data_IF_003154425175
#
_entry.id   IF_003154425175
#
_cell.length_a   1.000
_cell.length_b   1.000
_cell.length_c   1.000
_cell.angle_alpha   90.00
_cell.angle_beta   90.00
_cell.angle_gamma   90.00
#
_symmetry.space_group_name_H-M   'P 1'
#
loop_
_entity.id
_entity.type
_entity.pdbx_description
1 polymer ?
#
# COMPACT_ATOMS: atom_id res chain seq x y z
N UNK A 1 20.09 13.06 -30.45
CA UNK A 1 20.54 14.26 -30.34
C UNK A 1 21.78 13.78 -29.48
N UNK A 2 23.10 14.79 -30.27
CA UNK A 2 24.31 14.07 -29.92
C UNK A 2 24.70 15.48 -28.71
N UNK A 3 25.20 15.55 -27.67
CA UNK A 3 26.29 16.98 -27.14
C UNK A 3 27.48 16.91 -27.47
N UNK A 4 27.98 17.85 -27.98
CA UNK A 4 29.26 18.17 -29.13
C UNK A 4 30.55 18.28 -27.53
N UNK A 5 30.33 19.28 -26.69
CA UNK A 5 31.48 19.88 -26.20
C UNK A 5 30.86 19.55 -24.74
N UNK A 6 32.17 19.44 -23.85
CA UNK A 6 31.86 19.31 -21.97
C UNK A 6 32.78 20.51 -21.89
N UNK A 7 32.46 21.39 -20.71
CA UNK A 7 33.28 22.26 -20.13
C UNK A 7 32.98 22.47 -18.69
N UNK A 8 34.46 22.53 -17.92
CA UNK A 8 34.42 22.85 -16.28
C UNK A 8 34.67 24.38 -16.48
N UNK A 9 33.78 24.81 -15.14
CA UNK A 9 34.02 25.75 -14.26
C UNK A 9 34.18 25.87 -12.76
N UNK A 10 35.36 26.82 -11.89
CA UNK A 10 34.40 26.16 -10.85
C UNK A 10 33.61 27.62 -10.11
N UNK A 11 32.93 27.16 -9.71
CA UNK A 11 31.79 28.55 -8.89
C UNK A 11 32.14 29.03 -8.18
N UNK A 12 31.94 30.40 -7.99
CA UNK A 12 32.42 31.07 -6.93
C UNK A 12 31.01 31.22 -6.04
N UNK A 13 31.19 30.31 -5.18
CA UNK A 13 30.31 29.96 -4.09
C UNK A 13 31.20 29.24 -2.53
N UNK A 14 30.60 29.50 -1.58
CA UNK A 14 31.06 28.83 -0.63
C UNK A 14 31.35 27.27 -0.85
N UNK A 15 32.39 26.98 -0.56
CA UNK A 15 33.50 25.76 -1.14
C UNK A 15 33.41 25.40 -2.75
N UNK A 16 33.67 26.81 -3.38
CA UNK A 16 34.23 26.78 -4.74
C UNK A 16 33.81 25.04 -5.38
N UNK A 17 32.42 24.69 -5.14
CA UNK A 17 31.93 23.82 -5.98
C UNK A 17 32.61 23.71 -7.77
N UNK A 18 32.62 22.51 -8.56
CA UNK A 18 32.56 22.67 -9.78
C UNK A 18 31.75 22.31 -10.73
N UNK A 19 31.07 22.72 -11.59
CA UNK A 19 30.18 22.45 -12.26
C UNK A 19 30.60 22.20 -13.86
N UNK A 20 30.46 20.82 -14.31
CA UNK A 20 30.33 20.72 -15.59
C UNK A 20 28.98 21.49 -16.98
N UNK A 21 29.52 21.51 -17.39
CA UNK A 21 28.37 21.82 -18.82
C UNK A 21 28.72 21.27 -20.55
N UNK A 22 27.50 20.89 -20.79
CA UNK A 22 27.72 20.07 -21.64
C UNK A 22 26.54 20.73 -23.02
N UNK A 23 26.66 21.41 -24.48
CA UNK A 23 26.04 21.96 -25.27
C UNK A 23 25.15 21.02 -26.26
N UNK A 24 24.31 21.08 -26.72
CA UNK A 24 23.14 19.92 -28.10
C UNK A 24 22.55 21.56 -28.12
N UNK A 25 22.35 20.34 -29.83
CA UNK A 25 20.97 21.14 -30.52
C UNK A 25 19.44 20.89 -30.01
N UNK A 26 18.63 21.44 -29.95
CA UNK A 26 17.17 20.69 -29.70
C UNK A 26 16.73 20.52 -31.01
N UNK A 27 15.21 20.11 -31.40
CA UNK A 27 14.41 19.68 -32.24
C UNK A 27 14.44 20.89 -33.11
N UNK A 28 14.65 21.50 -32.72
CA UNK A 28 14.34 23.30 -33.49
C UNK A 28 15.90 23.93 -34.22
N UNK A 29 16.90 23.17 -33.82
CA UNK A 29 18.07 23.65 -34.02
C UNK A 29 18.80 24.45 -33.08
N UNK A 30 18.07 24.63 -32.06
CA UNK A 30 18.21 26.18 -31.23
C UNK A 30 19.46 25.12 -30.10
N UNK A 31 20.54 26.08 -29.92
CA UNK A 31 21.65 25.57 -29.43
C UNK A 31 21.04 25.83 -27.47
N UNK A 32 21.14 24.45 -26.87
CA UNK A 32 20.81 24.80 -25.14
C UNK A 32 22.19 24.12 -24.56
N UNK A 33 22.61 24.27 -23.35
CA UNK A 33 23.12 23.64 -22.34
C UNK A 33 22.62 23.25 -21.17
N UNK A 34 23.22 21.46 -20.82
CA UNK A 34 22.72 20.86 -19.74
C UNK A 34 24.13 21.41 -18.55
N UNK A 35 23.54 21.34 -17.48
CA UNK A 35 24.80 21.89 -16.26
C UNK A 35 24.52 20.56 -15.08
N UNK A 36 25.94 19.64 -14.88
CA UNK A 36 25.59 19.09 -14.06
C UNK A 36 26.46 20.04 -12.99
N UNK A 37 26.10 19.47 -11.38
CA UNK A 37 27.26 20.22 -10.08
C UNK A 37 28.42 18.78 -10.20
N UNK A 38 29.66 18.89 -9.77
CA UNK A 38 30.15 17.91 -9.34
C UNK A 38 31.36 18.08 -8.12
N UNK A 39 30.39 17.91 -6.53
CA UNK A 39 30.77 17.75 -5.74
C UNK A 39 32.11 17.59 -4.99
N UNK A 40 32.15 16.01 -6.09
CA UNK A 40 33.50 15.13 -5.59
C UNK A 40 34.69 15.72 -5.81
N UNK A 41 35.31 16.70 -7.19
CA UNK A 41 35.66 16.48 -7.85
C UNK A 41 36.23 17.94 -7.16
N UNK A 42 37.75 17.20 -6.85
CA UNK A 42 39.19 18.27 -5.63
C UNK A 42 39.84 19.13 -6.43
N UNK A 43 39.50 19.06 -7.96
CA UNK A 43 40.55 19.85 -8.56
C UNK A 43 39.97 19.71 -10.03
N UNK A 44 40.62 20.99 -11.00
CA UNK A 44 40.29 20.74 -12.35
C UNK A 44 40.57 19.50 -13.19
N UNK A 45 41.88 18.89 -13.26
CA UNK A 45 41.80 17.49 -13.93
C UNK A 45 40.69 16.76 -13.52
N UNK A 46 40.43 16.73 -12.17
CA UNK A 46 39.49 15.57 -11.72
C UNK A 46 37.87 15.92 -12.46
N UNK A 47 37.84 17.48 -12.08
CA UNK A 47 36.49 17.69 -13.06
C UNK A 47 36.38 17.43 -14.19
N UNK A 48 37.33 17.70 -14.84
CA UNK A 48 37.49 17.39 -16.44
C UNK A 48 37.12 15.81 -16.76
N UNK A 49 37.99 14.92 -15.89
CA UNK A 49 37.78 13.60 -16.20
C UNK A 49 35.77 13.21 -15.75
N UNK A 50 35.37 13.57 -14.83
CA UNK A 50 33.57 13.31 -14.45
C UNK A 50 33.10 13.93 -15.46
N UNK A 51 33.28 15.14 -15.83
CA UNK A 51 32.81 15.70 -17.02
C UNK A 51 32.52 14.61 -18.32
N UNK A 52 33.79 14.42 -18.73
CA UNK A 52 34.32 13.53 -20.11
C UNK A 52 33.10 12.21 -19.90
N UNK A 53 33.69 11.67 -18.64
CA UNK A 53 32.43 10.35 -18.34
C UNK A 53 30.99 10.63 -18.28
N UNK A 54 30.52 11.64 -18.02
CA UNK A 54 29.46 12.12 -17.98
C UNK A 54 28.47 12.72 -19.36
N UNK A 55 29.63 13.75 -20.23
CA UNK A 55 29.16 13.58 -21.63
C UNK A 55 29.44 12.24 -22.42
N UNK A 56 30.48 11.16 -22.00
CA UNK A 56 30.08 10.15 -22.92
C UNK A 56 28.54 9.57 -22.46
N UNK A 57 28.43 9.38 -21.25
CA UNK A 57 27.15 8.54 -20.39
C UNK A 57 26.06 9.42 -21.80
N UNK A 58 25.74 10.42 -21.20
CA UNK A 58 24.89 11.62 -22.29
C UNK A 58 24.73 11.19 -23.82
N UNK A 59 25.87 10.84 -24.28
CA UNK A 59 25.84 10.39 -25.70
C UNK A 59 25.29 8.95 -25.76
N UNK A 60 25.53 7.90 -25.19
CA UNK A 60 25.09 6.67 -24.95
C UNK A 60 23.91 6.42 -24.90
N UNK A 61 23.09 7.19 -24.02
CA UNK A 61 21.86 7.77 -23.75
C UNK A 61 20.95 8.00 -24.76
N UNK A 62 21.79 9.15 -25.51
CA UNK A 62 21.08 9.68 -26.82
C UNK A 62 20.94 8.72 -28.07
N UNK A 63 21.64 7.78 -28.30
CA UNK A 63 22.31 6.49 -29.08
C UNK A 63 20.82 5.48 -28.50
N UNK A 64 20.28 5.52 -27.29
CA UNK A 64 19.59 4.50 -26.30
C UNK A 64 18.47 4.92 -26.48
N UNK A 65 18.16 6.16 -26.67
CA UNK A 65 16.66 6.81 -26.56
C UNK A 65 16.51 7.12 -28.17
N UNK A 66 16.01 6.89 -28.95
CA UNK A 66 16.08 7.99 -30.44
C UNK A 66 15.23 9.31 -30.42
N UNK A 67 13.93 8.44 -29.85
CA UNK A 67 12.79 9.48 -29.71
C UNK A 67 12.58 10.17 -28.49
N UNK A 68 13.55 9.94 -27.17
CA UNK A 68 13.71 11.20 -26.30
C UNK A 68 14.07 12.16 -26.50
N UNK A 69 13.55 13.44 -26.59
CA UNK A 69 14.02 14.59 -26.99
C UNK A 69 15.04 15.58 -25.99
N UNK A 70 14.96 14.63 -24.87
CA UNK A 70 16.07 14.92 -23.55
C UNK A 70 16.64 13.56 -22.40
N UNK A 71 17.78 13.45 -22.28
CA UNK A 71 18.38 12.79 -21.71
C UNK A 71 17.88 13.17 -19.91
N UNK A 72 17.26 12.25 -19.49
CA UNK A 72 16.75 12.30 -18.45
C UNK A 72 17.31 11.34 -17.12
N UNK A 73 17.32 11.46 -16.03
CA UNK A 73 17.90 10.92 -14.84
C UNK A 73 17.30 10.02 -14.34
N UNK A 74 17.34 8.64 -13.47
CA UNK A 74 15.78 8.04 -13.11
C UNK A 74 15.00 8.94 -12.44
N UNK A 75 15.51 9.82 -11.40
CA UNK A 75 14.56 10.30 -10.68
C UNK A 75 13.67 11.22 -11.33
N UNK A 76 14.27 12.05 -12.13
CA UNK A 76 13.49 12.96 -13.33
C UNK A 76 12.51 11.81 -13.70
N UNK A 77 12.65 10.89 -14.40
CA UNK A 77 11.78 10.07 -15.79
C UNK A 77 10.97 9.29 -14.23
N UNK A 78 11.27 8.89 -13.54
CA UNK A 78 10.52 8.39 -12.47
C UNK A 78 8.96 9.02 -11.78
N UNK A 79 9.69 10.65 -11.26
CA UNK A 79 8.74 11.35 -11.41
C UNK A 79 7.39 11.91 -12.12
N UNK A 80 7.64 12.08 -13.58
CA UNK A 80 7.24 12.06 -14.76
C UNK A 80 6.41 11.28 -14.87
N UNK A 81 6.64 10.44 -14.96
CA UNK A 81 5.60 9.14 -14.97
C UNK A 81 4.71 9.00 -13.96
N UNK A 82 5.16 8.60 -12.78
CA UNK A 82 4.56 8.67 -11.88
C UNK A 82 3.34 9.49 -11.53
N UNK A 83 3.53 11.20 -12.19
CA UNK A 83 2.81 12.25 -12.46
C UNK A 83 1.96 11.94 -13.47
N UNK A 84 2.16 11.81 -14.52
CA UNK A 84 1.57 11.39 -15.81
C UNK A 84 0.00 10.06 -15.11
N UNK A 85 0.30 9.14 -15.06
CA UNK A 85 -0.48 8.74 -13.89
C UNK A 85 -1.87 8.56 -13.09
N UNK A 86 -0.96 9.72 -12.36
CA UNK A 86 -1.75 10.27 -11.16
C UNK A 86 -3.00 11.01 -12.11
N UNK A 87 -2.27 12.23 -13.48
CA UNK A 87 -3.13 12.96 -13.69
C UNK A 87 -4.06 12.67 -14.79
N UNK A 88 -3.25 11.23 -15.57
CA UNK A 88 -4.18 10.71 -16.52
C UNK A 88 -5.57 9.63 -15.60
N UNK A 89 -5.25 9.82 -14.29
CA UNK A 89 -6.49 8.99 -13.15
C UNK A 89 -5.89 7.55 -13.49
N UNK A 90 -5.10 7.29 -14.08
CA UNK A 90 -4.56 5.50 -14.25
C UNK A 90 -4.20 4.85 -12.60
N UNK A 91 -3.80 6.13 -11.70
CA UNK A 91 -3.31 5.60 -10.16
C UNK A 91 -4.24 6.80 -9.54
N UNK A 92 -4.75 6.25 -8.04
CA UNK A 92 -5.19 7.04 -6.62
C UNK A 92 -4.21 7.86 -6.32
N UNK A 93 -4.35 8.98 -5.55
CA UNK A 93 -3.26 9.98 -5.02
C UNK A 93 -2.64 9.11 -3.77
N UNK A 94 -3.31 8.22 -3.09
CA UNK A 94 -3.22 6.91 -2.00
C UNK A 94 -1.79 5.94 -2.99
N UNK A 95 -1.86 5.56 -4.08
CA UNK A 95 -0.48 4.97 -4.86
C UNK A 95 0.46 5.13 -5.37
N UNK A 96 0.58 6.87 -5.55
CA UNK A 96 1.06 8.27 -5.91
C UNK A 96 1.79 8.04 -4.80
N UNK A 97 0.97 9.10 -3.52
CA UNK A 97 2.02 8.86 -2.61
C UNK A 97 3.00 7.90 -1.76
N UNK A 98 2.19 6.30 -1.47
CA UNK A 98 3.21 5.68 -1.28
C UNK A 98 3.85 4.53 -2.58
N UNK A 99 4.18 5.24 -3.70
CA UNK A 99 5.20 5.12 -4.89
C UNK A 99 6.42 6.04 -4.41
N UNK A 100 6.00 7.50 -4.28
CA UNK A 100 6.93 8.48 -4.21
C UNK A 100 7.67 8.22 -2.53
N UNK A 101 6.79 7.84 -1.29
CA UNK A 101 7.86 7.29 0.02
C UNK A 101 8.77 6.38 -0.37
N UNK A 102 8.27 5.35 -1.31
CA UNK A 102 8.97 4.14 -1.19
C UNK A 102 10.47 3.68 -2.16
N UNK A 103 10.07 5.13 -3.40
CA UNK A 103 10.95 5.56 -4.27
C UNK A 103 11.81 6.47 -3.70
N UNK A 104 11.59 7.54 -2.48
CA UNK A 104 12.59 8.30 -1.96
C UNK A 104 13.49 7.09 -0.97
N UNK A 105 12.81 6.26 -0.21
CA UNK A 105 13.55 5.66 0.53
C UNK A 105 14.33 4.55 0.26
N UNK A 106 13.85 3.98 -1.20
CA UNK A 106 14.76 2.58 -1.09
C UNK A 106 15.16 2.80 -3.13
N UNK A 107 14.91 3.46 -3.56
CA UNK A 107 14.87 4.11 -5.51
C UNK A 107 16.51 5.11 -4.89
N UNK A 108 15.60 6.19 -5.18
CA UNK A 108 16.07 7.38 -5.37
C UNK A 108 18.16 7.30 -4.65
N UNK A 109 17.77 6.94 -3.65
CA UNK A 109 19.84 7.04 -2.53
C UNK A 109 20.29 5.94 -3.57
N UNK A 110 20.07 5.10 -4.12
CA UNK A 110 20.83 4.34 -5.03
C UNK A 110 20.56 4.47 -6.56
N UNK A 111 19.66 4.98 -7.58
CA UNK A 111 19.65 4.73 -8.48
C UNK A 111 19.25 6.38 -9.32
N UNK A 112 18.60 7.39 -7.86
CA UNK A 112 18.35 8.41 -8.78
C UNK A 112 19.31 9.33 -9.80
N UNK A 113 20.30 9.21 -9.70
CA UNK A 113 21.16 10.27 -10.29
C UNK A 113 21.78 9.34 -11.42
N UNK A 114 21.33 8.31 -11.95
CA UNK A 114 21.49 7.37 -13.01
C UNK A 114 21.12 8.03 -14.29
N UNK A 115 21.82 7.68 -15.62
CA UNK A 115 21.09 8.49 -16.68
C UNK A 115 19.87 7.12 -16.74
N UNK A 116 18.51 7.52 -16.80
CA UNK A 116 17.63 6.68 -17.33
C UNK A 116 18.26 4.93 -18.26
N UNK A 117 18.25 5.39 -19.21
CA UNK A 117 18.70 4.85 -20.42
C UNK A 117 19.80 4.00 -20.27
N UNK A 118 20.74 4.12 -19.21
CA UNK A 118 22.10 3.56 -19.10
C UNK A 118 22.32 2.55 -18.02
N UNK A 119 20.83 2.47 -17.34
CA UNK A 119 20.76 1.67 -16.42
C UNK A 119 21.16 -0.07 -16.94
N UNK A 120 21.57 -0.59 -17.00
CA UNK A 120 21.68 -2.41 -16.77
C UNK A 120 21.11 -3.45 -16.13
N UNK A 121 21.09 -4.72 -16.59
CA UNK A 121 21.10 -5.67 -15.40
C UNK A 121 21.97 -5.62 -14.35
N UNK A 122 23.14 -5.39 -14.40
CA UNK A 122 24.11 -5.22 -13.20
C UNK A 122 23.74 -4.21 -12.10
N UNK A 123 23.30 -2.92 -13.00
CA UNK A 123 23.42 -1.89 -12.14
C UNK A 123 21.64 -2.80 -11.45
N UNK A 124 21.25 -2.84 -11.98
CA UNK A 124 19.62 -3.52 -10.91
C UNK A 124 20.13 -4.55 -10.03
N UNK A 125 20.86 -4.98 -10.40
CA UNK A 125 21.39 -6.73 -9.69
C UNK A 125 21.98 -5.94 -8.33
N UNK A 126 22.90 -4.89 -8.33
CA UNK A 126 24.16 -4.24 -7.62
C UNK A 126 22.88 -3.64 -6.50
N UNK A 127 21.74 -3.13 -6.90
CA UNK A 127 21.02 -2.24 -5.98
C UNK A 127 19.82 -3.11 -5.45
N UNK A 128 19.35 -4.33 -6.17
CA UNK A 128 19.07 -5.36 -5.15
C UNK A 128 19.18 -6.09 -4.18
N UNK A 129 21.04 -6.26 -4.26
CA UNK A 129 21.97 -6.95 -3.12
C UNK A 129 21.84 -5.71 -2.12
N UNK A 130 21.81 -4.46 -2.30
CA UNK A 130 21.94 -3.85 -1.35
C UNK A 130 20.25 -3.46 -1.00
N UNK A 131 19.15 -3.73 -1.63
CA UNK A 131 17.65 -3.97 -0.74
C UNK A 131 18.28 -5.31 0.42
N UNK A 132 18.60 -5.92 0.26
CA UNK A 132 18.88 -7.55 0.40
C UNK A 132 19.57 -7.05 1.99
N UNK A 133 20.60 -6.37 1.79
CA UNK A 133 21.69 -6.19 2.69
C UNK A 133 21.20 -5.11 3.97
N UNK A 134 20.29 -4.54 3.41
CA UNK A 134 19.70 -3.68 4.32
C UNK A 134 18.37 -4.59 5.52
N UNK A 135 18.48 -5.71 5.44
CA UNK A 135 17.90 -6.68 5.90
C UNK A 135 16.14 -6.09 5.85
N UNK A 136 15.39 -5.95 4.95
CA UNK A 136 14.19 -5.58 3.97
C UNK A 136 13.81 -6.78 3.97
N UNK A 137 12.41 -6.68 4.49
CA UNK A 137 10.72 -7.71 4.43
C UNK A 137 11.38 -8.18 2.36
N UNK A 138 11.02 -9.88 2.54
CA UNK A 138 10.79 -10.30 1.21
C UNK A 138 9.86 -8.74 0.49
N UNK A 139 8.60 -8.70 0.79
CA UNK A 139 7.80 -8.18 0.49
C UNK A 139 8.33 -7.26 -0.21
N UNK A 140 8.73 -6.30 1.01
CA UNK A 140 8.86 -4.66 0.62
C UNK A 140 9.93 -4.61 -0.65
N UNK A 141 11.63 -5.47 -0.49
CA UNK A 141 11.79 -5.62 -1.33
C UNK A 141 11.55 -5.96 -3.09
N UNK A 142 10.64 -7.21 -2.81
CA UNK A 142 9.44 -7.58 -4.41
C UNK A 142 8.42 -6.29 -4.64
N UNK A 143 7.72 -5.58 -3.74
CA UNK A 143 7.00 -4.43 -4.31
C UNK A 143 8.20 -3.53 -4.50
N UNK A 144 9.42 -2.92 -4.11
CA UNK A 144 9.81 -2.16 -4.35
C UNK A 144 10.85 -2.21 -6.27
N UNK A 145 10.56 -3.75 -6.33
CA UNK A 145 11.39 -3.70 -7.75
C UNK A 145 10.40 -3.85 -8.49
N UNK A 146 9.01 -4.48 -8.14
CA UNK A 146 8.21 -3.82 -8.97
C UNK A 146 7.95 -2.39 -9.83
N UNK A 147 7.82 -1.81 -8.92
CA UNK A 147 7.63 -0.46 -8.78
C UNK A 147 8.36 0.16 -9.59
N UNK A 148 9.92 -0.05 -10.02
CA UNK A 148 10.65 0.04 -10.70
C UNK A 148 10.70 -0.18 -11.88
N UNK A 149 10.59 -1.73 -11.78
CA UNK A 149 10.12 -2.69 -12.97
C UNK A 149 8.68 -2.07 -14.12
N UNK A 150 7.95 -1.23 -13.23
CA UNK A 150 6.99 -0.86 -14.06
C UNK A 150 7.05 0.33 -14.96
N UNK A 151 7.84 1.19 -14.52
CA UNK A 151 8.29 2.48 -15.07
C UNK A 151 9.06 2.23 -16.47
N UNK A 152 10.37 1.05 -16.15
CA UNK A 152 10.94 0.52 -17.18
C UNK A 152 10.53 -0.10 -18.27
N UNK A 153 9.09 -0.75 -18.11
CA UNK A 153 8.29 -1.83 -18.85
C UNK A 153 7.71 -0.34 -19.59
N UNK A 154 7.14 0.16 -19.13
CA UNK A 154 6.31 1.90 -19.80
C UNK A 154 7.03 2.15 -20.57
N UNK A 155 8.24 2.63 -20.84
CA UNK A 155 9.26 3.15 -21.92
C UNK A 155 9.91 2.10 -22.82
N UNK A 156 10.13 0.90 -22.56
CA UNK A 156 10.09 0.03 -23.33
C UNK A 156 9.28 -0.34 -23.89
N UNK A 157 7.93 -0.62 -23.55
CA UNK A 157 6.68 -0.69 -24.72
C UNK A 157 6.72 -0.11 -25.22
N UNK A 158 6.71 1.29 -25.50
CA UNK A 158 6.31 2.59 -26.21
C UNK A 158 7.34 2.54 -27.04
N UNK A 159 8.80 2.14 -26.97
CA UNK A 159 9.59 2.02 -28.02
C UNK A 159 10.45 3.21 -27.49
N UNK A 160 10.72 3.78 -26.41
CA UNK A 160 11.29 5.15 -26.20
C UNK A 160 12.69 4.84 -25.09
N UNK A 161 12.68 3.16 -24.74
CA UNK A 161 14.09 2.73 -24.08
C UNK A 161 14.05 0.86 -25.16
N UNK A 162 15.38 1.25 -25.78
CA UNK A 162 15.86 0.10 -26.89
C UNK A 162 16.29 -1.24 -26.10
N UNK A 163 16.64 -1.31 -24.43
CA UNK A 163 17.02 -2.27 -24.00
C UNK A 163 15.92 -2.36 -22.55
N UNK A 164 15.27 -3.67 -22.10
CA UNK A 164 14.69 -4.13 -20.74
C UNK A 164 16.13 -4.02 -20.03
N UNK A 165 16.34 -3.28 -19.01
CA UNK A 165 17.33 -3.34 -18.04
C UNK A 165 16.91 -4.31 -16.67
N UNK A 166 15.61 -4.77 -16.89
CA UNK A 166 15.51 -6.28 -16.22
C UNK A 166 15.09 -7.30 -16.81
N UNK A 167 15.29 -7.38 -18.68
CA UNK A 167 16.09 -8.57 -18.86
C UNK A 167 16.91 -9.50 -18.15
N UNK A 168 16.57 -10.90 -17.66
CA UNK A 168 17.38 -12.09 -17.06
C UNK A 168 17.49 -11.28 -15.60
N UNK A 169 17.25 -10.39 -15.04
CA UNK A 169 17.31 -10.47 -13.29
C UNK A 169 16.34 -11.36 -13.03
N UNK A 170 16.37 -11.92 -12.02
CA UNK A 170 15.34 -13.02 -11.16
C UNK A 170 14.61 -11.69 -10.09
N UNK A 171 13.22 -11.90 -10.37
CA UNK A 171 12.20 -11.54 -9.12
C UNK A 171 12.44 -11.49 -8.25
N UNK A 172 12.37 -10.95 -6.96
CA UNK A 172 12.25 -11.38 -5.92
C UNK A 172 11.30 -12.58 -5.66
N UNK A 173 11.48 -13.32 -5.08
CA UNK A 173 10.02 -14.05 -4.25
C UNK A 173 9.77 -12.83 -3.35
N UNK A 174 7.99 -13.51 -3.32
CA UNK A 174 7.26 -12.79 -2.43
C UNK A 174 7.84 -13.42 -1.07
N UNK A 175 7.70 -12.98 0.04
CA UNK A 175 7.67 -13.71 1.36
C UNK A 175 6.52 -14.19 1.63
N UNK A 176 6.59 -15.37 2.86
CA UNK A 176 5.30 -16.05 3.30
C UNK A 176 4.55 -15.32 4.11
N UNK A 177 3.22 -14.67 3.70
CA UNK A 177 2.29 -14.10 4.91
C UNK A 177 2.00 -15.00 5.77
N UNK A 178 2.34 -14.99 6.67
CA UNK A 178 1.38 -15.56 7.83
C UNK A 178 0.41 -14.65 8.36
N UNK A 179 -1.04 -15.39 7.79
CA UNK A 179 -1.85 -14.78 8.81
C UNK A 179 -2.01 -14.29 10.08
N UNK A 180 -2.10 -13.25 10.37
CA UNK A 180 -2.75 -12.95 11.82
C UNK A 180 -4.11 -13.57 12.13
N UNK A 181 -3.94 -14.39 13.87
CA UNK A 181 -5.57 -14.72 14.20
C UNK A 181 -5.09 -14.95 15.50
N UNK A 182 -6.21 -14.68 16.53
CA UNK A 182 -6.21 -14.64 17.83
C UNK A 182 -6.97 -15.84 18.15
N UNK A 183 -5.91 -16.49 19.55
CA UNK A 183 -6.71 -17.36 20.47
C UNK A 183 -7.92 -16.83 21.15
N UNK A 184 -8.96 -18.01 21.50
CA UNK A 184 -9.79 -17.55 22.10
C UNK A 184 -9.39 -16.59 23.37
N UNK A 185 -8.55 -16.73 24.30
CA UNK A 185 -8.07 -16.10 25.02
C UNK A 185 -7.65 -14.54 24.62
N UNK A 186 -6.89 -14.68 23.62
CA UNK A 186 -6.45 -13.27 22.81
C UNK A 186 -7.70 -12.29 22.28
N UNK A 187 -8.92 -12.98 21.99
CA UNK A 187 -10.25 -12.28 21.38
C UNK A 187 -10.40 -11.87 22.98
N UNK A 188 -10.54 -12.56 24.00
CA UNK A 188 -10.92 -12.03 25.55
C UNK A 188 -10.13 -10.76 26.07
N UNK A 189 -9.28 -10.88 25.93
CA UNK A 189 -7.57 -9.87 26.50
C UNK A 189 -8.63 -8.73 25.64
N UNK A 190 -8.71 -8.39 24.39
CA UNK A 190 -8.91 -7.19 23.44
C UNK A 190 -9.87 -6.73 23.51
N UNK A 191 -11.12 -7.56 23.76
CA UNK A 191 -12.72 -7.38 24.17
C UNK A 191 -12.85 -6.38 25.62
N UNK A 192 -12.23 -7.55 26.84
CA UNK A 192 -12.03 -7.02 28.34
C UNK A 192 -11.24 -5.35 27.73
N UNK A 193 -10.15 -5.29 27.36
CA UNK A 193 -9.37 -4.14 27.39
C UNK A 193 -10.10 -2.79 26.58
N UNK A 194 -11.10 -3.27 25.64
CA UNK A 194 -11.87 -2.25 24.74
C UNK A 194 -12.78 -1.77 25.82
N UNK A 195 -13.74 -2.23 26.50
CA UNK A 195 -14.54 -2.26 28.04
C UNK A 195 -13.93 -1.15 29.05
N UNK A 196 -12.60 -1.72 29.35
CA UNK A 196 -12.08 -1.63 30.52
C UNK A 196 -11.62 -0.15 30.07
N UNK A 197 -10.96 0.69 29.25
CA UNK A 197 -10.54 1.27 28.28
C UNK A 197 -10.89 2.38 28.10
N UNK A 198 -12.45 2.23 27.21
CA UNK A 198 -13.03 3.35 26.33
C UNK A 198 -14.39 3.26 27.01
N UNK A 199 -14.93 4.87 27.10
CA UNK A 199 -16.40 4.62 27.75
C UNK A 199 -16.77 4.83 25.65
N UNK A 200 -18.74 4.26 26.20
CA UNK A 200 -19.48 4.29 24.46
C UNK A 200 -19.43 5.47 23.93
N UNK A 201 -19.00 6.46 24.53
CA UNK A 201 -18.84 7.69 23.81
C UNK A 201 -17.66 8.35 22.71
N UNK A 202 -16.76 7.29 23.46
CA UNK A 202 -15.43 7.47 22.85
C UNK A 202 -15.14 6.70 21.40
N UNK A 203 -14.73 7.29 20.38
CA UNK A 203 -14.94 6.97 18.67
C UNK A 203 -14.11 5.56 18.56
N UNK A 204 -12.86 5.17 19.71
CA UNK A 204 -12.21 4.41 19.14
C UNK A 204 -12.92 2.94 20.47
N UNK A 205 -13.86 3.57 21.18
CA UNK A 205 -14.77 1.86 21.17
C UNK A 205 -15.25 1.19 20.08
N UNK A 206 -16.12 1.92 19.62
CA UNK A 206 -17.05 1.33 18.30
C UNK A 206 -16.23 0.99 16.97
N UNK A 207 -14.99 1.48 16.73
CA UNK A 207 -13.80 1.95 15.95
C UNK A 207 -13.37 0.21 16.09
N UNK A 208 -12.76 -0.04 17.20
CA UNK A 208 -11.81 -1.44 17.45
C UNK A 208 -12.96 -2.47 17.24
N UNK A 209 -14.46 -2.74 17.90
CA UNK A 209 -15.60 -3.40 17.54
C UNK A 209 -15.92 -3.58 16.22
N UNK A 210 -15.91 -2.13 15.59
CA UNK A 210 -16.00 -2.69 14.02
C UNK A 210 -15.34 -3.47 13.09
N UNK A 211 -14.20 -3.22 13.89
CA UNK A 211 -13.13 -3.77 13.23
C UNK A 211 -12.81 -5.28 13.67
N UNK A 212 -13.19 -5.86 14.93
CA UNK A 212 -13.14 -7.07 15.74
C UNK A 212 -14.35 -8.19 14.74
N UNK A 213 -15.60 -7.15 15.01
CA UNK A 213 -17.12 -7.64 15.07
C UNK A 213 -17.65 -8.19 13.37
N UNK A 214 -17.20 -6.74 12.43
CA UNK A 214 -17.48 -6.55 11.15
C UNK A 214 -16.78 -6.63 10.63
N UNK A 215 -15.29 -6.84 10.78
CA UNK A 215 -13.88 -6.90 9.71
C UNK A 215 -13.63 -6.25 8.89
N UNK A 216 -14.11 -4.51 9.04
CA UNK A 216 -13.95 -3.32 8.49
C UNK A 216 -12.74 -3.00 8.06
N UNK A 217 -12.31 -2.57 6.75
CA UNK A 217 -11.14 -1.89 6.89
C UNK A 217 -10.59 -0.43 7.73
N UNK A 218 -9.72 0.05 8.33
CA UNK A 218 -9.37 1.00 8.90
C UNK A 218 -9.79 2.62 7.82
N UNK A 219 -9.98 2.60 6.61
CA UNK A 219 -10.43 3.29 5.91
C UNK A 219 -12.25 3.61 5.97
N UNK A 220 -12.80 2.47 5.98
CA UNK A 220 -14.19 1.77 5.82
C UNK A 220 -14.69 2.64 7.32
N UNK A 221 -14.08 1.66 8.59
CA UNK A 221 -14.00 2.55 10.10
C UNK A 221 -14.42 3.89 9.97
N UNK A 222 -13.31 4.42 9.37
CA UNK A 222 -13.37 6.56 9.72
C UNK A 222 -14.15 6.99 8.34
N UNK A 223 -14.83 6.32 7.68
CA UNK A 223 -15.62 6.96 6.53
C UNK A 223 -16.94 6.42 6.72
N UNK A 224 -17.55 5.31 8.04
CA UNK A 224 -18.96 4.88 8.22
C UNK A 224 -19.84 6.23 8.59
N UNK A 225 -20.71 6.39 8.18
CA UNK A 225 -22.05 7.35 8.87
C UNK A 225 -22.88 6.70 9.71
N UNK A 226 -23.76 7.61 10.59
CA UNK A 226 -24.96 6.93 11.13
C UNK A 226 -26.12 6.56 10.62
N UNK A 227 -26.33 7.15 8.73
CA UNK A 227 -27.43 6.84 7.84
C UNK A 227 -26.85 5.83 7.08
N UNK A 228 -25.57 5.15 7.36
CA UNK A 228 -25.23 3.69 7.19
C UNK A 228 -25.67 2.50 7.95
N UNK A 229 -26.02 2.36 9.17
CA UNK A 229 -26.46 1.70 10.10
C UNK A 229 -28.11 1.65 10.01
N UNK A 230 -28.46 0.65 9.57
CA UNK A 230 -29.93 -0.02 9.89
C UNK A 230 -30.30 -0.81 10.80
N UNK A 231 -30.53 -0.07 12.24
CA UNK A 231 -31.16 -0.83 13.50
C UNK A 231 -32.34 -1.73 13.50
N UNK A 232 -33.17 -1.32 12.20
CA UNK A 232 -34.17 -2.00 12.07
C UNK A 232 -34.14 -3.44 11.60
N UNK A 233 -33.13 -3.30 10.56
CA UNK A 233 -32.88 -4.19 9.45
C UNK A 233 -31.70 -5.30 10.18
N UNK A 234 -31.65 -4.72 10.94
CA UNK A 234 -30.23 -5.18 11.81
C UNK A 234 -28.93 -4.97 10.88
N UNK A 235 -28.73 -4.35 9.98
CA UNK A 235 -27.59 -4.13 9.18
C UNK A 235 -27.03 -2.61 8.35
N UNK A 236 -25.41 -2.99 8.55
CA UNK A 236 -24.80 -2.10 8.37
C UNK A 236 -24.29 -2.20 6.40
N UNK A 237 -24.28 -0.54 6.01
CA UNK A 237 -23.82 -0.53 4.59
C UNK A 237 -22.60 0.23 4.88
N UNK A 238 -21.74 -0.44 4.15
CA UNK A 238 -20.38 0.19 3.94
C UNK A 238 -20.43 0.74 1.91
N UNK A 239 -20.59 2.26 1.77
CA UNK A 239 -20.26 2.86 0.65
C UNK A 239 -19.23 4.04 0.54
N UNK A 240 -18.66 4.02 1.86
CA UNK A 240 -17.32 5.10 1.27
C UNK A 240 -16.17 5.10 1.95
N UNK A 241 -15.30 5.26 2.23
CA UNK A 241 -14.12 4.88 3.01
C UNK A 241 -12.87 6.37 2.93
N UNK A 242 -12.21 6.50 3.95
CA UNK A 242 -11.49 7.71 4.25
C UNK A 242 -9.79 7.30 3.55
N UNK A 243 -9.56 7.70 2.59
CA UNK A 243 -8.09 7.37 1.37
C UNK A 243 -7.29 8.57 2.13
N UNK A 244 -5.90 8.06 2.41
CA UNK A 244 -5.17 8.70 2.80
C UNK A 244 -4.39 9.18 1.75
N UNK A 245 -3.30 10.73 1.44
CA UNK A 245 -2.89 11.26 1.14
C UNK A 245 -1.55 12.15 1.58
N UNK A 246 -0.60 11.32 1.43
CA UNK A 246 0.93 12.37 1.70
C UNK A 246 1.36 13.03 0.80
N UNK A 247 1.79 14.03 0.85
CA UNK A 247 2.35 15.43 0.41
C UNK A 247 1.82 17.00 0.46
N UNK A 248 2.55 17.89 -0.33
CA UNK A 248 2.29 18.75 -0.38
C UNK A 248 0.71 19.19 -1.19
N UNK A 249 -0.25 19.19 -0.46
CA UNK A 249 -1.88 19.98 -0.91
C UNK A 249 -2.47 18.80 -1.59
N UNK A 250 -1.86 17.01 -0.70
CA UNK A 250 -2.89 16.21 -0.41
C UNK A 250 -3.26 16.07 0.76
N UNK A 251 -3.99 15.62 1.26
CA UNK A 251 -4.88 15.30 2.55
C UNK A 251 -5.59 14.37 2.12
N UNK A 252 -6.20 13.82 3.57
CA UNK A 252 -7.06 12.88 3.84
C UNK A 252 -8.54 13.54 2.85
N UNK A 253 -9.15 12.49 2.31
CA UNK A 253 -10.63 12.37 1.63
C UNK A 253 -11.37 11.28 1.71
N UNK A 254 -12.44 11.76 1.84
CA UNK A 254 -13.28 10.55 1.15
C UNK A 254 -13.47 9.99 -0.13
N UNK A 255 -13.68 8.79 -0.64
CA UNK A 255 -13.87 8.07 -1.67
C UNK A 255 -14.65 7.11 -1.45
N UNK A 256 -15.28 7.45 -2.49
CA UNK A 256 -16.72 6.41 -3.09
C UNK A 256 -15.67 4.75 -3.51
N UNK A 257 -16.57 3.87 -3.00
CA UNK A 257 -15.58 2.43 -3.60
C UNK A 257 -15.14 2.30 -4.94
N UNK A 258 -13.65 1.64 -5.32
CA UNK A 258 -13.29 1.62 -6.94
C UNK A 258 -14.56 0.84 -7.36
N UNK A 259 -15.08 -0.30 -7.10
CA UNK A 259 -15.72 -1.33 -7.46
C UNK A 259 -17.07 -1.77 -6.94
N UNK A 260 -18.26 -1.84 -7.81
CA UNK A 260 -19.38 -2.53 -7.34
C UNK A 260 -19.32 -3.26 -6.12
N UNK A 261 -18.45 -4.41 -5.78
CA UNK A 261 -18.04 -5.13 -4.91
C UNK A 261 -18.18 -4.73 -3.51
N UNK A 262 -16.84 -3.26 -3.45
CA UNK A 262 -16.76 -2.20 -2.43
C UNK A 262 -17.94 -1.86 -1.60
N UNK A 263 -19.37 -1.41 -2.29
CA UNK A 263 -20.27 -0.97 -1.99
C UNK A 263 -21.05 -2.38 -1.77
N UNK A 264 -21.66 -2.66 -0.33
CA UNK A 264 -22.02 -3.95 0.20
C UNK A 264 -22.91 -3.50 1.52
N UNK A 265 -24.02 -4.14 1.84
CA UNK A 265 -24.53 -4.37 3.02
C UNK A 265 -24.71 -5.93 3.56
N UNK A 266 -24.67 -6.10 5.00
CA UNK A 266 -24.41 -7.24 5.73
C UNK A 266 -24.62 -7.26 6.89
N UNK A 267 -25.12 -8.15 7.87
CA UNK A 267 -25.94 -8.43 8.71
C UNK A 267 -24.79 -8.03 10.14
N UNK A 268 -25.44 -6.81 11.16
CA UNK A 268 -24.69 -6.58 12.40
C UNK A 268 -24.50 -8.01 13.54
N UNK A 269 -23.66 -8.21 13.92
CA UNK A 269 -23.20 -9.15 14.84
C UNK A 269 -24.15 -8.30 16.17
N UNK A 270 -24.74 -9.37 17.33
CA UNK A 270 -25.68 -8.37 18.44
C UNK A 270 -24.73 -7.99 19.03
N UNK A 271 -23.68 -8.16 19.32
CA UNK A 271 -22.44 -7.23 20.15
C UNK A 271 -22.58 -6.17 19.81
N UNK A 272 -21.92 -6.15 18.14
CA UNK A 272 -21.78 -4.67 17.59
C UNK A 272 -22.92 -3.75 17.60
N UNK A 273 -24.14 -4.63 17.33
CA UNK A 273 -25.19 -3.69 17.39
C UNK A 273 -25.76 -2.90 18.95
N UNK A 274 -25.46 -3.56 19.92
CA UNK A 274 -25.74 -3.16 21.26
C UNK A 274 -24.57 -1.98 21.53
N UNK A 275 -23.22 -1.95 21.06
CA UNK A 275 -22.27 -0.93 21.09
C UNK A 275 -22.87 0.25 20.08
N UNK A 276 -23.14 -0.13 18.84
CA UNK A 276 -23.81 1.26 18.56
C UNK A 276 -24.93 1.79 19.01
N UNK A 277 -25.89 1.35 19.57
CA UNK A 277 -27.14 1.32 20.54
C UNK A 277 -26.67 2.32 21.47
N UNK A 278 -25.55 2.20 22.74
CA UNK A 278 -24.80 2.73 23.73
C UNK A 278 -24.66 3.66 23.09
N UNK A 279 -23.64 3.84 22.30
CA UNK A 279 -22.82 4.93 21.75
C UNK A 279 -23.99 6.22 21.20
N UNK A 280 -24.63 5.68 20.51
CA UNK A 280 -25.75 6.41 19.64
C UNK A 280 -26.55 7.15 20.67
N UNK A 281 -27.02 6.42 21.65
CA UNK A 281 -27.87 7.24 22.90
C UNK A 281 -27.06 8.15 23.85
N UNK A 282 -25.81 7.84 23.44
CA UNK A 282 -25.06 8.79 24.98
C UNK A 282 -24.31 10.21 23.86
N UNK A 283 -24.84 9.90 22.29
CA UNK A 283 -23.75 11.05 21.88
C UNK A 283 -25.22 12.07 20.49
N UNK A 284 -26.02 11.36 20.61
CA UNK A 284 -27.33 11.63 20.13
C UNK A 284 -27.11 12.32 18.40
N UNK A 285 -26.31 11.34 17.60
CA UNK A 285 -25.55 12.20 16.54
C UNK A 285 -26.87 12.61 15.54
N UNK A 286 -26.29 13.16 14.48
CA UNK A 286 -27.22 13.34 13.06
C UNK A 286 -26.82 12.35 12.38
N UNK A 287 -27.95 11.65 11.55
CA UNK A 287 -27.78 10.41 10.62
C UNK A 287 -26.24 10.86 9.36
N UNK A 288 -26.26 12.21 9.30
CA UNK A 288 -24.99 12.24 8.31
C UNK A 288 -23.57 12.41 9.01
N UNK A 289 -23.43 12.19 10.44
CA UNK A 289 -22.17 12.24 11.21
C UNK A 289 -21.32 10.94 11.08
N UNK A 290 -20.10 11.24 11.53
CA UNK A 290 -19.24 9.80 11.15
C UNK A 290 -19.43 8.89 12.79
N UNK A 291 -19.50 7.99 12.73
CA UNK A 291 -20.16 6.77 13.71
C UNK A 291 -18.42 6.58 14.20
N UNK A 292 -17.00 6.76 13.94
CA UNK A 292 -16.00 6.71 14.35
C UNK A 292 -15.33 8.49 14.24
N UNK A 293 -16.15 9.28 14.68
CA UNK A 293 -15.17 10.75 14.39
C UNK A 293 -15.61 11.79 15.36
N UNK A 294 -16.19 12.83 15.01
CA UNK A 294 -17.08 14.48 16.10
C UNK A 294 -17.10 14.91 14.97
N UNK A 295 -19.15 14.46 15.23
CA UNK A 295 -19.79 15.37 14.22
C UNK A 295 -19.59 15.13 12.97
N UNK A 296 -19.49 16.01 12.09
CA UNK A 296 -18.89 16.02 10.60
C UNK A 296 -17.70 15.85 10.48
N UNK A 297 -16.54 15.64 11.55
CA UNK A 297 -15.47 15.42 10.94
C UNK A 297 -15.02 13.98 11.23
N UNK A 298 -14.41 13.01 9.95
CA UNK A 298 -14.22 11.89 10.13
C UNK A 298 -12.66 11.78 11.41
N UNK A 299 -12.73 10.74 11.96
CA UNK A 299 -11.49 10.54 12.58
C UNK A 299 -10.10 10.34 11.24
N UNK A 300 -9.13 10.77 11.15
CA UNK A 300 -8.04 10.43 9.92
C UNK A 300 -7.44 8.66 10.36
N UNK A 301 -6.96 8.25 9.36
CA UNK A 301 -6.54 6.88 9.20
C UNK A 301 -5.38 7.07 10.19
N UNK A 302 -4.44 7.83 10.05
CA UNK A 302 -3.15 7.83 10.66
C UNK A 302 -3.56 8.23 12.32
N UNK A 303 -4.62 8.87 12.56
CA UNK A 303 -4.87 9.24 14.05
C UNK A 303 -5.95 8.10 14.71
N UNK A 304 -6.51 7.13 14.22
CA UNK A 304 -7.08 5.99 14.34
C UNK A 304 -6.33 4.70 14.35
N UNK A 305 -4.79 4.68 13.30
CA UNK A 305 -3.49 3.85 13.53
C UNK A 305 -3.06 4.36 14.83
N UNK A 306 -2.73 5.62 15.27
CA UNK A 306 -1.74 5.69 16.79
C UNK A 306 -2.83 5.53 17.65
N UNK A 307 -3.82 5.77 17.92
CA UNK A 307 -4.65 5.64 18.93
C UNK A 307 -4.46 3.95 19.41
N UNK A 308 -4.98 3.34 18.14
CA UNK A 308 -4.99 2.04 18.20
C UNK A 308 -3.45 1.28 18.63
N UNK A 309 -2.71 1.38 17.86
CA UNK A 309 -1.30 1.74 18.71
C UNK A 309 -0.91 1.48 19.98
N UNK A 310 -1.49 3.21 20.22
CA UNK A 310 -1.39 3.01 21.92
C UNK A 310 -1.77 2.06 22.87
N UNK A 311 -3.28 1.61 22.66
CA UNK A 311 -3.84 0.83 23.00
C UNK A 311 -3.62 -0.21 23.19
N UNK A 312 -2.92 -0.83 22.14
CA UNK A 312 -2.82 -2.12 21.89
C UNK A 312 -1.24 -2.52 22.83
N UNK A 313 -0.59 -0.87 22.94
CA UNK A 313 1.22 -1.14 23.59
C UNK A 313 0.55 -1.31 25.17
N UNK A 314 -0.53 -0.20 25.50
CA UNK A 314 -0.53 -0.31 27.03
C UNK A 314 -1.12 -2.08 27.55
N UNK A 315 -2.00 -2.19 26.55
CA UNK A 315 -2.71 -3.94 27.24
C UNK A 315 -1.77 -4.50 26.96
N UNK A 316 -0.69 -4.58 26.21
CA UNK A 316 0.21 -5.39 25.66
C UNK A 316 -0.45 -6.89 25.13
N UNK A 317 -1.35 -5.87 23.60
CA UNK A 317 -2.12 -7.11 23.19
C UNK A 317 -1.18 -8.20 22.06
N UNK A 318 -1.25 -8.95 21.95
CA UNK A 318 -0.49 -9.84 21.23
C UNK A 318 -1.37 -10.98 20.28
N UNK A 319 -0.82 -11.00 19.13
CA UNK A 319 -1.40 -12.04 18.67
C UNK A 319 -0.87 -13.62 18.66
N UNK A 320 -1.43 -14.40 18.28
CA UNK A 320 -0.78 -15.99 18.42
C UNK A 320 0.57 -16.16 18.03
N UNK A 321 0.78 -15.41 17.26
CA UNK A 321 2.40 -15.20 17.32
C UNK A 321 3.36 -14.45 17.98
N UNK A 322 2.89 -14.36 18.94
CA UNK A 322 3.66 -13.05 19.77
C UNK A 322 3.86 -11.85 19.39
N UNK A 323 2.65 -11.39 18.23
CA UNK A 323 3.86 -9.45 17.72
C UNK A 323 2.44 -8.91 18.05
N UNK A 324 2.84 -7.48 18.23
CA UNK A 324 1.58 -6.77 18.42
C UNK A 324 0.15 -6.77 17.45
N UNK A 325 -0.82 -6.83 17.81
CA UNK A 325 -2.38 -6.72 17.67
C UNK A 325 -1.75 -5.39 16.23
N UNK A 326 -2.35 -5.56 14.88
CA UNK A 326 -2.79 -4.19 14.17
C UNK A 326 -3.87 -4.04 13.73
N UNK A 327 -4.74 -3.04 13.11
CA UNK A 327 -6.35 -3.08 12.73
C UNK A 327 -6.40 -4.09 11.73
N UNK A 328 -5.62 -4.33 10.62
CA UNK A 328 -5.90 -4.79 9.50
C UNK A 328 -5.76 -6.36 10.28
N UNK A 329 -5.51 -6.58 11.50
CA UNK A 329 -4.98 -8.33 11.89
C UNK A 329 -6.42 -9.08 12.78
N UNK A 330 -7.05 -7.64 13.45
CA UNK A 330 -8.71 -7.83 13.46
C UNK A 330 -9.44 -8.47 12.64
N UNK A 331 -9.40 -7.72 11.86
CA UNK A 331 -9.96 -7.87 10.56
C UNK A 331 -9.79 -9.42 9.63
N UNK A 332 -8.35 -9.85 9.98
CA UNK A 332 -8.28 -10.95 9.74
C UNK A 332 -8.38 -12.35 10.73
N UNK A 333 -8.34 -11.70 12.05
CA UNK A 333 -9.14 -12.45 12.98
C UNK A 333 -10.71 -13.08 12.57
N UNK A 334 -11.30 -11.66 12.73
CA UNK A 334 -12.82 -11.81 11.80
C UNK A 334 -13.08 -12.89 10.43
N UNK A 335 -12.15 -12.98 9.72
CA UNK A 335 -12.44 -14.01 8.75
C UNK A 335 -12.05 -15.36 8.91
N UNK A 336 -10.87 -15.26 10.02
CA UNK A 336 -10.54 -16.72 10.13
C UNK A 336 -12.09 -17.21 11.05
N UNK A 337 -12.70 -16.29 12.01
CA UNK A 337 -13.66 -16.72 12.89
C UNK A 337 -15.19 -17.08 12.09
N UNK A 338 -15.05 -16.24 10.98
CA UNK A 338 -16.10 -16.65 9.60
C UNK A 338 -16.35 -17.51 9.08
N UNK A 339 -14.77 -18.72 8.98
CA UNK A 339 -14.49 -19.40 8.16
C UNK A 339 -14.72 -20.99 8.90
N UNK A 340 -14.08 -20.62 10.64
CA UNK A 340 -14.22 -21.45 11.75
C UNK A 340 -15.77 -21.65 12.12
N UNK A 341 -17.06 -20.74 11.81
CA UNK A 341 -17.74 -20.58 12.09
C UNK A 341 -18.82 -21.67 10.74
N UNK A 342 -17.96 -21.91 9.86
CA UNK A 342 -18.88 -22.65 8.83
C UNK A 342 -19.47 -21.60 7.80
N UNK A 343 -19.17 -20.38 7.52
CA UNK A 343 -19.86 -19.40 6.69
C UNK A 343 -18.63 -19.91 5.15
N UNK A 344 -19.60 -19.90 4.44
CA UNK A 344 -19.01 -19.65 2.76
C UNK A 344 -18.21 -19.23 2.32
N UNK A 345 -17.04 -18.90 1.47
CA UNK A 345 -16.32 -18.21 0.99
C UNK A 345 -16.83 -16.99 0.14
N UNK A 346 -17.94 -17.45 -0.55
CA UNK A 346 -18.23 -16.65 -1.44
C UNK A 346 -19.09 -15.46 -0.28
N UNK A 347 -19.78 -15.51 0.55
CA UNK A 347 -20.49 -14.78 1.67
C UNK A 347 -18.93 -13.89 2.52
N UNK A 348 -18.01 -14.94 2.98
CA UNK A 348 -17.04 -14.05 3.87
C UNK A 348 -16.49 -12.77 2.67
N UNK A 349 -15.83 -13.15 1.25
CA UNK A 349 -15.87 -12.41 0.63
C UNK A 349 -16.65 -11.05 0.32
N UNK A 350 -17.86 -11.37 0.29
CA UNK A 350 -18.37 -10.47 0.06
C UNK A 350 -19.28 -9.33 1.24
N UNK A 351 -19.04 -9.86 2.87
CA UNK A 351 -18.76 -9.52 4.09
C UNK A 351 -17.89 -8.37 3.87
N UNK A 352 -16.70 -9.14 3.62
CA UNK A 352 -14.77 -8.49 3.38
C UNK A 352 -14.57 -7.31 2.23
N UNK A 353 -15.49 -7.44 1.60
CA UNK A 353 -15.41 -6.69 0.54
C UNK A 353 -14.08 -6.69 -0.63
N UNK A 354 -13.82 -8.21 -0.69
CA UNK A 354 -12.86 -8.60 -1.44
C UNK A 354 -13.58 -8.58 -3.33
N UNK A 355 -11.97 -8.13 -3.68
CA UNK A 355 -12.18 -7.86 -5.13
C UNK A 355 -12.35 -9.56 -5.95
N UNK A 356 -11.68 -10.74 -5.25
CA UNK A 356 -11.78 -12.02 -6.06
C UNK A 356 -11.92 -12.65 -5.08
N UNK A 357 -12.77 -13.87 -4.99
CA UNK A 357 -13.02 -15.08 -4.45
C UNK A 357 -11.55 -15.62 -3.89
N UNK A 358 -10.73 -15.50 -5.25
CA UNK A 358 -9.42 -16.09 -4.69
C UNK A 358 -8.61 -15.06 -3.32
N UNK A 359 -8.46 -14.10 -3.38
CA UNK A 359 -8.20 -13.18 -2.58
C UNK A 359 -8.65 -14.12 -0.93
N UNK A 360 -9.52 -14.37 -1.09
CA UNK A 360 -10.16 -15.06 0.35
C UNK A 360 -9.01 -16.25 0.62
N UNK A 361 -9.74 -17.20 -0.45
CA UNK A 361 -8.72 -18.19 -0.38
C UNK A 361 -7.20 -18.54 -0.12
N UNK A 362 -6.41 -17.63 -0.80
CA UNK A 362 -5.00 -17.58 -0.98
C UNK A 362 -5.20 -17.22 0.63
N UNK A 363 -5.49 -16.33 1.26
CA UNK A 363 -4.53 -15.69 2.49
C UNK A 363 -5.62 -16.37 3.83
N UNK A 364 -6.38 -17.17 3.50
CA UNK A 364 -7.30 -17.90 4.87
C UNK A 364 -7.17 -19.90 4.30
N UNK A 365 -6.15 -19.96 3.12
CA UNK A 365 -6.58 -21.38 3.02
C UNK A 365 -5.92 -22.47 4.13
N UNK A 366 -4.98 -21.76 4.96
CA UNK A 366 -4.82 -22.60 6.03
C UNK A 366 -5.38 -22.91 7.07
N UNK A 367 -6.50 -22.07 7.02
CA UNK A 367 -7.68 -22.14 8.02
C UNK A 367 -8.97 -23.07 7.59
N UNK A 368 -8.73 -23.69 6.61
CA UNK A 368 -9.12 -24.67 6.08
C UNK A 368 -9.48 -25.85 6.61
N UNK A 369 -8.69 -26.45 7.39
CA UNK A 369 -8.66 -28.04 8.24
C UNK A 369 -9.68 -28.14 8.91
N UNK A 370 -9.90 -27.08 10.24
CA UNK A 370 -11.01 -26.98 11.15
C UNK A 370 -12.49 -26.80 10.27
N UNK A 371 -12.74 -26.66 9.32
CA UNK A 371 -13.35 -25.72 8.59
C UNK A 371 -14.28 -27.18 7.83
N UNK A 372 -13.07 -27.99 7.20
CA UNK A 372 -13.08 -29.17 6.80
C UNK A 372 -13.82 -30.23 7.63
N UNK A 373 -13.72 -30.13 8.84
CA UNK A 373 -14.01 -31.10 9.89
C UNK A 373 -15.50 -30.62 10.37
N UNK A 374 -15.70 -29.54 10.29
CA UNK A 374 -17.34 -29.31 10.53
C UNK A 374 -17.97 -29.45 9.44
N UNK A 375 -17.80 -28.78 8.36
CA UNK A 375 -18.02 -29.39 6.78
C UNK A 375 -18.58 -30.80 6.84
N UNK A 376 -17.75 -31.78 7.22
CA UNK A 376 -17.98 -33.35 7.67
C UNK A 376 -19.30 -33.52 8.51
N UNK A 377 -18.93 -32.53 9.74
CA UNK A 377 -19.88 -32.90 10.45
C UNK A 377 -21.27 -32.48 9.72
N UNK A 378 -21.64 -31.14 9.54
CA UNK A 378 -22.77 -30.49 9.20
C UNK A 378 -23.41 -31.74 7.49
N UNK A 379 -22.53 -32.24 6.91
CA UNK A 379 -22.48 -32.78 5.80
C UNK A 379 -23.26 -34.36 6.27
N UNK A 380 -22.71 -34.97 7.64
CA UNK A 380 -22.96 -36.16 7.96
C UNK A 380 -24.82 -35.87 8.44
N UNK A 381 -25.19 -34.82 9.11
CA UNK A 381 -26.16 -34.47 9.67
C UNK A 381 -27.29 -34.29 8.86
N UNK A 382 -26.98 -33.27 7.60
CA UNK A 382 -28.00 -33.00 6.86
C UNK A 382 -28.21 -34.69 6.01
N UNK A 383 -27.03 -35.12 5.45
CA UNK A 383 -27.65 -36.46 4.81
C UNK A 383 -27.85 -37.45 6.03
N UNK A 384 -28.13 -37.44 7.31
CA UNK A 384 -29.23 -38.30 8.13
C UNK A 384 -30.28 -37.73 8.41
N UNK A 385 -30.53 -36.44 8.06
CA UNK A 385 -32.12 -35.88 7.92
C UNK A 385 -32.73 -35.73 6.18
N UNK A 386 -31.90 -35.77 5.76
CA UNK A 386 -32.89 -36.19 4.37
C UNK A 386 -32.78 -38.11 4.15
N UNK A 387 -31.64 -38.79 4.62
CA UNK A 387 -32.18 -40.36 4.69
C UNK A 387 -32.79 -41.01 5.80
N UNK A 388 -33.45 -42.46 5.38
CA UNK A 388 -33.87 -43.52 6.78
C UNK A 388 -33.23 -44.13 6.64
N UNK A 389 -32.15 -44.26 5.72
CA UNK A 389 -30.77 -45.59 5.74
C UNK A 389 -29.59 -45.46 6.89
N UNK A 390 -30.18 -44.47 7.42
CA UNK A 390 -29.20 -43.90 8.56
C UNK A 390 -30.12 -44.52 10.38
N UNK A 391 -30.83 -45.13 10.28
CA UNK A 391 -31.51 -45.08 11.36
C UNK A 391 -31.61 -46.73 12.14
N UNK A 392 -30.87 -47.21 11.46
CA UNK A 392 -30.48 -48.78 11.88
C UNK A 392 -29.25 -49.22 11.56
N UNK A 393 -28.01 -48.85 12.80
CA UNK A 393 -27.01 -48.42 13.04
C UNK A 393 -26.46 -48.33 14.06
#
# INVERSE_FOLDING_TARGET
>A
MKYTAVSVRQLDRKGKPWQARAKYKDTQGKWKELSKMLPDAKGKREAQRIAKEWLDALNAEADLMPNAGKVSTVDKTFMEYLKHQLDTGEIERSTYSNSIHSYNKYIKPYLGDYIFATVDNTVINSWLTKLYNLGLSQNTIHTTYARLKKVYNYFYNNGELLKDPFKGVKMPKKGDVKVTHLTNEQMDNVLEAVYLDFEPQDPMYVGILLAFYAGLRRGEICGLRWNDIDFNRHTIRIRSAVGVSEGKGLGDYTKNPKNKSSTRTFPMLPQLEQALKERKALIAPQDNWFVVGEEEQFMRPQQYNRLFSEFVDRNNLVDAYGKKIVPHGLRHNFATMGIRAGMDIASLALMMGHASRAMTLDTYGDANADALSLAGVKLTDTFKENTSYWEDG
#
